data_IF_833608824514
#
_entry.id   IF_833608824514
#
_cell.length_a   1.000
_cell.length_b   1.000
_cell.length_c   1.000
_cell.angle_alpha   90.00
_cell.angle_beta   90.00
_cell.angle_gamma   90.00
#
_symmetry.space_group_name_H-M   'P 1'
#
loop_
_entity.id
_entity.type
_entity.pdbx_description
1 polymer ?
#
# COMPACT_ATOMS: atom_id res chain seq x y z
N UNK A 1 23.39 -23.13 -6.81
CA UNK A 1 23.04 -21.83 -6.67
C UNK A 1 21.75 -21.85 -6.52
N UNK A 2 21.18 -21.60 -5.11
CA UNK A 2 19.55 -21.81 -4.87
C UNK A 2 18.75 -20.98 -5.61
N UNK A 3 17.92 -21.85 -6.55
CA UNK A 3 17.28 -20.82 -7.66
C UNK A 3 15.71 -20.45 -6.45
N UNK A 4 15.57 -19.63 -7.00
CA UNK A 4 14.19 -19.09 -6.37
C UNK A 4 13.03 -19.91 -6.99
N UNK A 5 11.92 -19.94 -5.87
CA UNK A 5 11.28 -21.28 -6.37
C UNK A 5 10.10 -20.41 -6.74
N UNK A 6 8.96 -21.42 -7.31
CA UNK A 6 7.49 -20.59 -7.99
C UNK A 6 6.86 -20.08 -6.60
N UNK A 7 7.12 -20.57 -5.36
CA UNK A 7 6.60 -19.97 -4.15
C UNK A 7 6.82 -18.85 -4.15
N UNK A 8 8.32 -18.83 -3.70
CA UNK A 8 8.89 -17.26 -3.45
C UNK A 8 8.59 -16.18 -4.65
N UNK A 9 9.09 -16.83 -5.61
CA UNK A 9 8.92 -15.85 -6.70
C UNK A 9 7.65 -15.28 -6.50
N UNK A 10 6.40 -15.90 -6.37
CA UNK A 10 5.21 -15.30 -6.78
C UNK A 10 5.08 -14.02 -5.48
N UNK A 11 5.29 -14.56 -3.88
CA UNK A 11 5.34 -14.42 -2.63
C UNK A 11 5.90 -12.87 -2.86
N UNK A 12 6.79 -12.65 -3.13
CA UNK A 12 7.79 -11.53 -3.39
C UNK A 12 6.71 -10.82 -4.69
N UNK A 13 6.61 -10.84 -5.69
CA UNK A 13 6.03 -10.34 -6.83
C UNK A 13 4.98 -9.49 -6.13
N UNK A 14 4.11 -10.36 -5.45
CA UNK A 14 2.71 -9.98 -4.76
C UNK A 14 3.60 -8.94 -3.67
N UNK A 15 4.00 -8.87 -2.98
CA UNK A 15 4.55 -7.76 -1.93
C UNK A 15 4.87 -7.02 -3.20
N UNK A 16 5.91 -6.82 -3.70
CA UNK A 16 6.34 -5.85 -4.71
C UNK A 16 5.39 -5.12 -5.37
N UNK A 17 4.17 -6.07 -6.05
CA UNK A 17 2.99 -5.29 -6.82
C UNK A 17 2.26 -4.34 -5.23
N UNK A 18 2.19 -4.62 -4.18
CA UNK A 18 1.17 -4.28 -3.31
C UNK A 18 2.28 -2.57 -2.77
N UNK A 19 3.47 -2.80 -2.52
CA UNK A 19 3.97 -1.62 -2.42
C UNK A 19 4.01 -0.66 -3.94
N UNK A 20 3.80 -0.63 -4.58
CA UNK A 20 3.72 -0.14 -6.24
C UNK A 20 2.77 0.59 -6.33
N UNK A 21 1.95 -0.20 -5.99
CA UNK A 21 -0.07 -0.14 -5.97
C UNK A 21 -0.20 1.41 -5.01
N UNK A 22 0.30 0.75 -3.58
CA UNK A 22 0.58 1.52 -2.64
C UNK A 22 0.64 3.19 -2.51
N UNK A 23 2.08 3.03 -3.70
CA UNK A 23 2.95 4.32 -3.77
C UNK A 23 1.69 5.59 -4.87
N UNK A 24 1.02 4.75 -5.45
CA UNK A 24 0.20 5.80 -6.67
C UNK A 24 -0.98 6.37 -5.30
N UNK A 25 -0.75 6.12 -4.43
CA UNK A 25 -2.37 6.87 -3.38
C UNK A 25 -1.18 7.68 -2.40
N UNK A 26 -0.04 7.81 -2.81
CA UNK A 26 0.81 8.32 -1.95
C UNK A 26 1.05 7.80 -0.49
N UNK A 27 0.89 6.36 -0.07
CA UNK A 27 1.00 5.06 0.65
C UNK A 27 2.57 4.90 0.53
N UNK A 28 3.72 5.56 1.31
CA UNK A 28 4.70 4.56 1.77
C UNK A 28 4.55 3.23 2.28
N UNK A 29 5.09 1.88 1.65
CA UNK A 29 5.05 0.98 1.97
C UNK A 29 6.19 0.11 2.19
N UNK A 30 6.93 -0.48 2.78
CA UNK A 30 8.08 -1.19 2.83
C UNK A 30 8.35 -2.51 3.76
N UNK A 31 8.98 -3.92 3.45
CA UNK A 31 9.19 -4.71 4.13
C UNK A 31 9.85 -4.43 5.60
N UNK A 32 9.57 -5.22 6.86
CA UNK A 32 9.89 -4.54 8.11
C UNK A 32 11.64 -4.75 8.59
N UNK A 33 12.03 -4.08 9.10
CA UNK A 33 13.56 -4.37 9.43
C UNK A 33 13.68 -5.95 9.87
N UNK A 34 12.95 -5.77 10.90
CA UNK A 34 12.81 -7.32 12.32
C UNK A 34 11.63 -7.94 11.83
N UNK A 35 11.67 -9.33 12.07
CA UNK A 35 11.04 -10.01 12.04
C UNK A 35 9.81 -9.62 12.87
N UNK A 36 8.52 -9.30 12.20
CA UNK A 36 7.36 -8.27 12.50
C UNK A 36 6.36 -9.51 12.50
N UNK A 37 6.54 -10.89 11.86
CA UNK A 37 5.07 -11.42 10.90
C UNK A 37 4.36 -10.88 10.44
N UNK A 38 4.59 -10.01 10.07
CA UNK A 38 3.97 -9.23 8.58
C UNK A 38 4.66 -9.08 7.60
N UNK A 39 4.08 -8.46 6.07
CA UNK A 39 5.05 -8.70 4.78
C UNK A 39 5.17 -7.04 4.35
N UNK A 40 4.37 -6.29 5.14
CA UNK A 40 4.97 -4.74 4.92
C UNK A 40 4.40 -3.97 6.04
N UNK A 41 5.07 -2.56 5.95
CA UNK A 41 4.82 -1.22 6.94
C UNK A 41 4.30 -0.50 6.00
N UNK A 42 3.42 0.15 5.85
CA UNK A 42 2.37 1.42 5.37
C UNK A 42 2.54 2.37 6.17
N UNK A 43 2.64 3.62 5.72
CA UNK A 43 2.92 4.88 6.20
C UNK A 43 2.13 6.18 4.98
N UNK A 44 0.67 6.67 5.82
CA UNK A 44 0.24 7.66 4.89
C UNK A 44 0.07 9.22 5.75
N UNK A 45 0.40 9.91 6.01
CA UNK A 45 0.35 11.02 6.53
C UNK A 45 -0.16 10.96 8.27
N UNK A 46 0.91 10.56 8.43
CA UNK A 46 1.49 9.67 9.61
C UNK A 46 0.70 8.52 10.61
N UNK A 47 0.05 8.09 9.47
CA UNK A 47 -0.88 6.78 9.98
C UNK A 47 -0.13 5.28 9.34
N UNK A 48 0.34 4.82 10.72
CA UNK A 48 0.61 3.32 9.79
C UNK A 48 0.09 2.23 10.25
N UNK A 49 0.34 1.21 9.00
CA UNK A 49 -0.66 0.06 8.91
C UNK A 49 0.50 -0.91 8.56
N UNK A 50 0.59 -1.84 9.29
CA UNK A 50 1.09 -3.32 9.29
C UNK A 50 0.08 -4.02 8.17
N UNK A 51 0.96 -4.57 7.03
CA UNK A 51 -0.03 -5.21 6.14
C UNK A 51 0.51 -6.55 6.05
N UNK A 52 -0.62 -7.67 6.02
CA UNK A 52 -0.14 -8.94 5.70
C UNK A 52 -0.49 -9.16 4.23
N UNK A 53 0.24 -10.17 3.67
CA UNK A 53 -0.01 -10.06 2.04
C UNK A 53 -0.33 -11.32 1.62
N UNK A 54 -1.19 -11.71 0.55
CA UNK A 54 -1.96 -13.54 0.74
C UNK A 54 -1.90 -13.13 -1.13
N UNK A 55 -0.51 -13.63 -1.49
CA UNK A 55 -0.90 -13.62 -3.26
C UNK A 55 -1.37 -15.08 -3.59
N UNK A 56 -2.03 -15.24 -4.67
CA UNK A 56 -2.75 -16.40 -5.69
C UNK A 56 -2.86 -15.63 -6.77
N UNK A 57 -2.61 -17.39 -7.67
CA UNK A 57 -3.03 -16.88 -9.23
C UNK A 57 -3.99 -17.84 -9.56
N UNK A 58 -4.67 -18.27 -8.63
CA UNK A 58 -6.28 -18.76 -9.02
C UNK A 58 -7.67 -17.88 -8.20
N UNK A 59 -8.32 -18.06 -8.60
CA UNK A 59 -9.65 -17.47 -8.24
C UNK A 59 -10.10 -17.15 -6.88
N UNK A 60 -8.97 -17.91 -5.71
CA UNK A 60 -9.72 -17.80 -4.92
C UNK A 60 -7.76 -17.55 -3.56
N UNK A 61 -8.53 -16.52 -2.28
CA UNK A 61 -7.11 -17.04 -1.60
C UNK A 61 -7.80 -17.66 -0.26
N UNK A 62 -6.42 -18.15 0.52
CA UNK A 62 -6.33 -18.54 1.70
C UNK A 62 -5.90 -17.56 2.93
N UNK A 63 -6.26 -17.52 4.32
CA UNK A 63 -6.28 -16.97 5.13
C UNK A 63 -5.76 -17.57 6.33
N UNK A 64 -5.41 -18.78 5.87
CA UNK A 64 -4.52 -19.77 7.15
C UNK A 64 -2.75 -18.99 7.30
N UNK A 65 -2.46 -19.08 8.27
CA UNK A 65 -0.99 -18.56 9.23
C UNK A 65 -1.24 -16.93 8.92
N UNK A 66 -1.81 -16.27 9.53
CA UNK A 66 -1.84 -15.20 9.68
C UNK A 66 -1.51 -14.21 10.82
N UNK A 67 -0.43 -13.43 11.00
CA UNK A 67 -0.04 -13.28 12.81
C UNK A 67 -1.08 -12.39 13.56
N UNK A 68 -1.35 -12.71 14.26
CA UNK A 68 -1.76 -12.06 15.34
C UNK A 68 -1.80 -10.17 15.71
N UNK A 69 -1.22 -10.20 15.13
CA UNK A 69 -0.78 -8.55 14.84
C UNK A 69 -0.49 -7.68 13.28
N UNK A 70 -1.34 -7.31 12.84
CA UNK A 70 -1.92 -7.19 11.27
C UNK A 70 -2.47 -6.28 11.57
N UNK A 71 -2.59 -4.91 10.69
CA UNK A 71 -4.12 -3.86 10.62
C UNK A 71 -5.00 -4.36 9.01
N UNK A 72 -4.20 -4.56 7.78
CA UNK A 72 -4.70 -4.85 6.80
C UNK A 72 -4.63 -6.32 5.94
N UNK A 73 -5.37 -6.65 5.23
CA UNK A 73 -4.59 -8.18 4.41
C UNK A 73 -4.82 -7.36 3.17
N UNK A 74 -3.49 -7.87 2.28
CA UNK A 74 -3.37 -7.49 1.05
C UNK A 74 -3.87 -8.27 0.44
N UNK A 75 -4.66 -8.92 -0.87
CA UNK A 75 -5.05 -10.21 -1.37
C UNK A 75 -4.91 -9.66 -2.81
N UNK A 76 -3.74 -10.34 -3.63
CA UNK A 76 -3.12 -9.95 -4.67
C UNK A 76 -3.75 -11.14 -5.40
N UNK A 77 -4.37 -10.82 -6.59
CA UNK A 77 -4.87 -11.91 -7.16
C UNK A 77 -3.89 -11.65 -8.68
N UNK A 78 -2.49 -12.46 -9.16
CA UNK A 78 -2.06 -12.41 -9.73
C UNK A 78 -2.19 -13.20 -11.07
N UNK A 79 -2.05 -12.32 -12.05
CA UNK A 79 -2.82 -12.64 -13.61
C UNK A 79 -1.41 -13.05 -14.19
N UNK A 80 -1.94 -15.33 -14.49
CA UNK A 80 -0.78 -15.75 -15.59
C UNK A 80 -1.29 -16.19 -16.73
N UNK A 81 -0.37 -16.12 -17.70
CA UNK A 81 -0.42 -16.92 -18.90
C UNK A 81 0.87 -18.10 -18.83
N UNK A 82 1.16 -19.02 -18.61
CA UNK A 82 2.18 -20.07 -18.76
C UNK A 82 3.46 -19.49 -17.96
N UNK A 83 4.05 -18.98 -18.03
CA UNK A 83 5.40 -18.93 -16.73
C UNK A 83 4.85 -17.23 -17.18
N UNK A 84 4.22 -16.43 -17.87
CA UNK A 84 4.20 -14.65 -17.88
C UNK A 84 3.17 -14.54 -16.94
N UNK A 85 3.80 -13.26 -16.07
CA UNK A 85 2.79 -12.57 -15.09
C UNK A 85 2.18 -11.29 -15.58
N UNK A 86 1.33 -10.94 -15.53
CA UNK A 86 0.74 -9.91 -16.35
C UNK A 86 0.07 -8.85 -14.97
N UNK A 87 1.23 -8.21 -14.30
CA UNK A 87 1.44 -7.27 -13.54
C UNK A 87 0.17 -6.03 -13.27
N UNK A 88 0.04 -5.35 -14.71
CA UNK A 88 -0.92 -4.69 -14.99
C UNK A 88 -2.25 -4.77 -14.73
N UNK A 89 -2.57 -6.50 -15.66
CA UNK A 89 -3.92 -7.28 -15.33
C UNK A 89 -4.36 -7.73 -13.74
N UNK A 90 -3.24 -8.16 -12.86
CA UNK A 90 -3.37 -7.90 -11.62
C UNK A 90 -4.10 -7.86 -10.90
N UNK A 91 -5.23 -8.06 -9.94
CA UNK A 91 -5.81 -6.84 -9.03
C UNK A 91 -5.00 -7.09 -7.21
N UNK A 92 -5.40 -6.01 -6.65
CA UNK A 92 -4.76 -5.88 -5.36
C UNK A 92 -5.83 -5.54 -4.68
N UNK A 93 -6.35 -6.14 -3.64
CA UNK A 93 -7.33 -5.76 -2.35
C UNK A 93 -6.63 -5.37 -1.42
N UNK A 94 -7.17 -4.23 -0.15
CA UNK A 94 -7.04 -3.84 0.63
C UNK A 94 -8.42 -4.72 1.98
N UNK A 95 -7.97 -5.52 2.24
CA UNK A 95 -9.16 -5.79 3.86
C UNK A 95 -8.54 -5.46 4.91
N UNK A 96 -9.69 -4.51 5.79
CA UNK A 96 -9.53 -4.02 7.21
C UNK A 96 -9.10 -5.74 7.79
N UNK A 97 -7.97 -5.89 9.10
CA UNK A 97 -8.86 -7.10 9.48
C UNK A 97 -9.70 -7.61 10.16
N UNK A 98 -11.17 -6.42 10.78
CA UNK A 98 -12.31 -6.49 11.29
C UNK A 98 -12.92 -7.16 10.03
N UNK A 99 -12.73 -7.28 9.17
CA UNK A 99 -13.51 -7.36 8.15
C UNK A 99 -13.07 -9.15 7.71
N UNK A 100 -11.70 -9.49 7.00
CA UNK A 100 -11.22 -10.65 7.15
C UNK A 100 -12.12 -11.48 7.10
N UNK A 101 -12.59 -12.14 8.24
CA UNK A 101 -13.88 -13.13 8.41
C UNK A 101 -14.90 -13.07 8.07
N UNK A 102 -15.65 -12.29 7.85
CA UNK A 102 -16.51 -11.64 6.83
C UNK A 102 -16.12 -11.50 5.07
N UNK A 103 -15.20 -11.04 4.85
CA UNK A 103 -14.83 -10.81 3.23
C UNK A 103 -15.18 -12.68 2.89
N UNK A 104 -16.16 -12.62 1.30
CA UNK A 104 -15.66 -13.28 0.61
C UNK A 104 -14.32 -14.18 -0.03
N UNK A 105 -14.00 -15.05 -0.26
CA UNK A 105 -12.96 -15.80 -0.23
C UNK A 105 -12.25 -15.85 -1.81
N UNK A 106 -13.31 -15.82 -2.88
CA UNK A 106 -13.01 -15.58 -4.15
C UNK A 106 -13.07 -14.04 -4.56
N UNK A 107 -11.51 -14.46 -5.08
CA UNK A 107 -11.10 -12.71 -5.66
C UNK A 107 -12.05 -12.01 -6.69
N UNK A 108 -13.17 -11.93 -7.68
CA UNK A 108 -14.08 -11.94 -8.48
C UNK A 108 -15.28 -11.53 -6.90
N UNK A 109 -15.07 -11.14 -6.32
CA UNK A 109 -16.20 -10.49 -5.24
C UNK A 109 -15.75 -9.86 -4.49
N UNK A 110 -14.40 -9.61 -4.43
CA UNK A 110 -13.47 -8.68 -3.39
C UNK A 110 -13.52 -6.88 -3.78
N UNK A 111 -14.58 -6.64 -4.95
CA UNK A 111 -14.61 -5.63 -5.54
C UNK A 111 -14.69 -4.39 -4.72
N UNK A 112 -15.32 -4.39 -3.41
CA UNK A 112 -15.69 -3.49 -2.29
C UNK A 112 -13.93 -3.18 -2.04
N UNK A 113 -13.22 -3.88 -1.81
CA UNK A 113 -11.88 -3.76 -1.14
C UNK A 113 -10.87 -3.34 -2.01
N UNK A 114 -11.22 -3.26 -3.51
CA UNK A 114 -10.35 -3.09 -4.51
C UNK A 114 -9.80 -1.46 -4.10
N UNK A 115 -8.24 -1.31 -4.46
CA UNK A 115 -7.51 -0.09 -4.68
C UNK A 115 -8.57 1.27 -5.46
N UNK A 116 -8.81 1.88 -4.43
CA UNK A 116 -8.75 3.04 -4.99
C UNK A 116 -8.81 4.38 -4.13
N UNK A 117 -8.97 5.77 -4.83
CA UNK A 117 -8.84 6.95 -3.98
C UNK A 117 -9.67 6.49 -2.33
N UNK A 118 -10.95 6.36 -2.82
CA UNK A 118 -11.80 6.31 -1.26
C UNK A 118 -11.48 5.72 -0.64
N UNK A 119 -11.07 4.34 -0.73
CA UNK A 119 -10.72 3.15 0.34
C UNK A 119 -9.59 3.38 0.18
N UNK A 120 -8.73 3.85 -0.12
CA UNK A 120 -7.44 4.08 0.58
C UNK A 120 -7.74 5.08 1.81
N UNK A 121 -8.16 6.37 1.55
CA UNK A 121 -8.53 6.92 2.53
C UNK A 121 -9.83 6.75 3.58
N UNK A 122 -10.08 5.72 3.82
CA UNK A 122 -10.86 5.15 4.72
C UNK A 122 -9.69 4.35 5.27
N UNK A 123 -8.80 3.74 4.76
CA UNK A 123 -8.03 3.13 5.48
C UNK A 123 -6.73 3.64 6.37
N UNK A 124 -6.54 4.36 5.91
CA UNK A 124 -5.14 5.72 6.40
C UNK A 124 -6.05 6.92 6.55
N UNK A 125 -6.97 7.04 6.61
CA UNK A 125 -8.01 8.13 7.55
C UNK A 125 -7.54 8.36 9.12
N UNK A 126 -6.80 9.52 9.45
CA UNK A 126 -6.68 9.58 11.22
C UNK A 126 -7.92 10.06 11.62
N UNK A 127 -8.37 9.63 12.45
CA UNK A 127 -9.77 10.23 13.08
C UNK A 127 -9.14 11.22 14.26
N UNK A 128 -8.04 11.41 14.18
CA UNK A 128 -7.23 12.27 15.19
C UNK A 128 -6.37 13.05 14.79
N UNK A 129 -5.68 13.11 13.81
CA UNK A 129 -5.18 14.41 13.16
C UNK A 129 -6.07 16.03 12.59
N UNK A 130 -5.85 16.83 13.08
CA UNK A 130 -6.40 18.11 12.43
C UNK A 130 -5.39 18.29 10.93
N UNK A 131 -6.48 19.01 10.39
CA UNK A 131 -5.40 19.08 8.74
C UNK A 131 -4.39 19.77 9.15
N UNK A 132 -3.14 19.40 8.45
CA UNK A 132 -1.76 19.79 8.67
C UNK A 132 -1.97 21.25 8.28
N UNK A 133 -1.26 22.48 8.72
CA UNK A 133 -1.55 23.22 8.79
C UNK A 133 -0.67 23.99 6.91
N UNK A 134 -1.50 24.89 6.42
CA UNK A 134 -1.00 24.80 4.72
C UNK A 134 0.43 25.58 4.82
N UNK A 135 1.18 25.23 4.73
CA UNK A 135 2.43 25.75 4.16
C UNK A 135 2.35 26.83 3.24
N UNK A 136 3.00 27.87 4.08
CA UNK A 136 3.06 29.20 3.47
C UNK A 136 3.74 29.23 2.17
N UNK A 137 3.34 29.58 0.69
CA UNK A 137 3.71 29.79 -0.34
C UNK A 137 4.76 30.52 -0.09
N UNK A 138 5.59 30.29 -0.51
CA UNK A 138 6.78 30.77 -0.31
C UNK A 138 7.20 32.77 -0.30
N UNK A 139 7.78 32.86 0.31
CA UNK A 139 7.65 34.71 0.75
C UNK A 139 8.65 34.95 -0.46
N UNK A 140 7.82 35.94 -1.73
CA UNK A 140 8.15 36.94 -2.39
C UNK A 140 9.80 37.41 -1.84
N UNK A 141 10.72 37.27 -2.69
CA UNK A 141 12.16 38.15 -2.37
C UNK A 141 11.75 39.88 -1.97
N UNK A 142 12.83 40.23 -1.04
CA UNK A 142 12.59 42.12 -1.27
C UNK A 142 13.10 42.50 -2.33
N UNK A 143 12.33 43.29 -2.79
CA UNK A 143 12.87 44.49 -4.27
C UNK A 143 14.32 45.11 -3.25
N UNK A 144 15.71 44.80 -3.89
CA UNK A 144 16.23 46.42 -3.13
C UNK A 144 16.05 47.53 -3.87
N UNK A 145 15.58 48.59 -3.64
CA UNK A 145 15.31 49.55 -3.90
C UNK A 145 17.12 50.54 -3.79
N UNK A 146 17.72 50.87 -4.65
CA UNK A 146 19.03 51.61 -4.90
C UNK A 146 18.51 52.81 -4.78
N UNK A 147 18.85 53.74 -3.84
CA UNK A 147 18.77 55.05 -3.18
C UNK A 147 20.04 55.89 -2.88
N UNK A 148 20.77 56.29 -3.90
CA UNK A 148 21.70 57.13 -3.36
C UNK A 148 22.39 58.09 -4.64
N UNK A 149 22.79 58.75 -4.71
CA UNK A 149 22.75 59.86 -3.60
C UNK A 149 22.67 61.02 -5.02
N UNK A 150 22.47 62.69 -4.87
CA UNK A 150 22.25 64.05 -5.44
C UNK A 150 23.40 64.48 -4.10
N UNK A 151 24.92 65.11 -4.57
CA UNK A 151 25.32 65.95 -4.09
C UNK A 151 26.71 66.34 -4.53
#
# INVERSE_FOLDING_TARGET
MNGITTQIKVGTLGELLVQLRLLQFDVQAAPPLKDSGNDLIAVRHGVFRAIQVKTTTGSSYQTNGLPDHYHLLAVVNLVKDSDVIFLDESRVFLIPRERVMSAPRRCDQLNEYSLNTAHVDGLFSDQRLCPLPDVPSRMSAPTSSTRSSSL
#
